data_IF_465470560684
#
_entry.id   IF_465470560684
#
_cell.length_a   1.000
_cell.length_b   1.000
_cell.length_c   1.000
_cell.angle_alpha   90.00
_cell.angle_beta   90.00
_cell.angle_gamma   90.00
#
_symmetry.space_group_name_H-M   'P 1'
#
loop_
_entity.id
_entity.type
_entity.pdbx_description
1 polymer ?
#
# COMPACT_ATOMS: atom_id res chain seq x y z
N UNK A 1 -32.95 -1.80 -56.76
CA UNK A 1 -32.85 -3.34 -57.17
C UNK A 1 -31.62 -3.92 -55.59
N UNK A 2 -32.31 -4.43 -55.14
CA UNK A 2 -31.10 -4.58 -54.12
C UNK A 2 -29.59 -5.11 -54.43
N UNK A 3 -28.51 -5.38 -54.03
CA UNK A 3 -27.51 -6.27 -53.83
C UNK A 3 -27.20 -6.52 -52.32
N UNK A 4 -27.48 -7.02 -51.31
CA UNK A 4 -27.15 -8.07 -50.60
C UNK A 4 -25.63 -8.27 -50.73
N UNK A 5 -24.75 -7.93 -49.92
CA UNK A 5 -23.44 -8.19 -49.57
C UNK A 5 -23.37 -8.75 -48.28
N UNK A 6 -23.91 -9.88 -47.87
CA UNK A 6 -23.37 -10.41 -46.28
C UNK A 6 -21.98 -11.25 -46.60
N UNK A 7 -20.95 -10.59 -45.91
CA UNK A 7 -19.54 -11.64 -45.79
C UNK A 7 -19.45 -11.38 -43.94
N UNK A 8 -19.80 -12.59 -44.24
CA UNK A 8 -19.08 -13.47 -42.56
C UNK A 8 -18.32 -12.71 -41.34
N UNK A 9 -18.79 -12.65 -40.87
CA UNK A 9 -18.54 -13.00 -39.61
C UNK A 9 -17.03 -13.85 -39.70
N UNK A 10 -15.93 -13.09 -39.96
CA UNK A 10 -14.41 -13.77 -38.99
C UNK A 10 -14.35 -13.69 -37.74
N UNK A 11 -14.07 -14.42 -36.82
CA UNK A 11 -13.58 -14.45 -35.50
C UNK A 11 -12.69 -13.95 -35.47
N UNK A 12 -12.64 -12.70 -34.89
CA UNK A 12 -11.53 -11.93 -34.36
C UNK A 12 -11.63 -11.83 -33.00
N UNK A 13 -11.49 -12.64 -32.04
CA UNK A 13 -11.27 -12.68 -30.81
C UNK A 13 -9.77 -12.62 -30.21
N UNK A 14 -9.47 -11.33 -30.92
CA UNK A 14 -7.98 -10.97 -30.15
C UNK A 14 -9.08 -10.07 -29.03
N UNK A 15 -9.46 -10.73 -28.02
CA UNK A 15 -9.07 -9.98 -26.84
C UNK A 15 -8.19 -9.72 -26.65
N UNK A 16 -7.63 -8.23 -26.83
CA UNK A 16 -6.34 -7.24 -26.43
C UNK A 16 -6.31 -7.28 -24.96
N UNK A 17 -5.46 -8.15 -24.38
CA UNK A 17 -5.00 -8.28 -23.16
C UNK A 17 -4.84 -7.08 -22.91
N UNK A 18 -5.99 -6.47 -21.81
CA UNK A 18 -6.14 -5.15 -21.11
C UNK A 18 -4.77 -5.02 -20.39
N UNK A 19 -3.10 -4.11 -20.99
CA UNK A 19 -2.38 -4.08 -19.84
C UNK A 19 -2.93 -2.77 -18.74
N UNK A 20 -3.00 -3.87 -17.81
CA UNK A 20 -3.68 -2.73 -16.63
C UNK A 20 -2.19 -2.24 -15.87
N UNK A 21 -1.70 -0.85 -16.71
CA UNK A 21 -0.59 -0.10 -15.83
C UNK A 21 -1.61 0.27 -14.75
N UNK A 22 -1.34 -0.90 -13.46
CA UNK A 22 -1.44 -0.02 -11.95
C UNK A 22 0.01 0.99 -11.17
N UNK A 23 -0.17 1.50 -11.08
CA UNK A 23 0.29 3.27 -10.91
C UNK A 23 0.50 3.05 -9.34
N UNK A 24 0.63 1.66 -8.80
CA UNK A 24 0.99 1.65 -7.76
C UNK A 24 2.51 1.73 -7.09
N UNK A 25 2.04 2.88 -6.50
CA UNK A 25 3.51 3.63 -6.66
C UNK A 25 3.88 3.19 -4.86
N UNK A 26 4.43 2.21 -4.68
CA UNK A 26 4.81 1.87 -3.17
C UNK A 26 6.26 2.50 -2.57
N UNK A 27 5.94 3.26 -1.46
CA UNK A 27 6.91 4.33 -1.02
C UNK A 27 7.88 3.48 0.36
N UNK A 28 9.21 3.66 0.37
CA UNK A 28 9.58 3.51 1.48
C UNK A 28 9.66 4.47 2.26
N UNK A 29 9.48 4.46 3.89
CA UNK A 29 9.34 5.47 4.57
C UNK A 29 10.16 5.07 5.48
N UNK A 30 10.64 5.80 6.09
CA UNK A 30 12.29 5.65 7.15
C UNK A 30 11.42 6.73 8.31
N UNK A 31 11.12 5.85 9.57
CA UNK A 31 11.13 6.82 10.80
C UNK A 31 11.44 5.92 11.73
N UNK A 32 12.58 7.80 12.27
CA UNK A 32 13.14 8.05 13.59
C UNK A 32 12.38 8.07 14.81
N UNK A 33 12.95 7.28 15.68
CA UNK A 33 12.03 7.13 17.01
C UNK A 33 10.58 6.54 17.28
N UNK A 34 11.13 4.89 17.99
CA UNK A 34 10.10 4.25 17.70
C UNK A 34 9.21 4.45 19.51
N UNK A 35 8.97 5.68 19.84
CA UNK A 35 8.37 6.32 20.80
C UNK A 35 6.79 6.74 20.01
N UNK A 36 6.27 6.60 21.03
CA UNK A 36 4.43 6.59 21.19
C UNK A 36 3.78 7.86 19.51
N UNK A 37 4.79 8.47 19.54
CA UNK A 37 4.34 9.28 18.38
C UNK A 37 4.89 8.37 16.87
N UNK A 38 5.97 8.11 16.83
CA UNK A 38 6.63 6.95 16.19
C UNK A 38 5.41 6.06 15.32
N UNK A 39 5.43 5.64 16.52
CA UNK A 39 4.32 3.93 16.83
C UNK A 39 3.22 4.33 16.07
N UNK A 40 2.51 5.61 16.57
CA UNK A 40 1.27 5.86 15.99
C UNK A 40 1.03 6.58 14.63
N UNK A 41 2.42 7.14 14.22
CA UNK A 41 2.55 7.58 12.99
C UNK A 41 2.22 6.50 11.39
N UNK A 42 3.45 5.70 12.04
CA UNK A 42 3.78 4.21 11.37
C UNK A 42 2.42 3.16 11.23
N UNK A 43 1.45 3.21 12.08
CA UNK A 43 0.19 2.57 11.92
C UNK A 43 -0.79 3.51 11.23
N UNK A 44 -1.29 4.35 11.48
CA UNK A 44 -1.89 5.76 10.86
C UNK A 44 -1.49 5.57 8.97
N UNK A 45 0.13 5.47 8.98
CA UNK A 45 0.44 5.69 7.99
C UNK A 45 -0.22 4.25 6.50
N UNK A 46 0.16 2.81 7.15
CA UNK A 46 -0.17 1.82 6.87
C UNK A 46 -1.75 1.56 6.87
N UNK A 47 -2.30 2.45 7.84
CA UNK A 47 -3.90 2.01 7.72
C UNK A 47 -4.92 2.79 6.59
N UNK A 48 -3.39 3.44 6.14
CA UNK A 48 -3.81 4.30 4.49
C UNK A 48 -3.75 4.24 3.62
N UNK A 49 -2.11 3.45 3.34
CA UNK A 49 -1.49 3.43 2.06
C UNK A 49 -0.94 1.86 3.05
N UNK A 50 -1.61 0.79 2.68
CA UNK A 50 -1.21 -0.65 3.05
C UNK A 50 0.00 -1.65 2.45
N UNK A 51 -0.28 -1.25 1.17
CA UNK A 51 1.00 -1.27 0.29
C UNK A 51 2.56 -0.08 0.61
N UNK A 52 2.92 0.27 0.85
CA UNK A 52 3.48 1.39 1.94
C UNK A 52 4.91 0.42 2.47
N UNK A 53 6.35 0.46 2.36
CA UNK A 53 7.05 -0.13 3.22
C UNK A 53 7.42 0.98 4.46
N UNK A 54 7.32 0.04 5.62
CA UNK A 54 7.79 1.55 7.20
C UNK A 54 9.01 0.74 7.69
N UNK A 55 10.16 1.85 7.94
CA UNK A 55 11.10 1.04 8.90
C UNK A 55 11.47 1.98 9.66
N UNK A 56 10.86 1.52 10.99
CA UNK A 56 11.02 1.98 12.30
C UNK A 56 12.21 1.94 13.04
N UNK A 57 12.89 2.79 13.87
CA UNK A 57 14.15 2.70 14.29
C UNK A 57 13.98 3.89 15.87
N UNK A 58 14.18 2.88 16.86
CA UNK A 58 14.41 3.26 18.25
C UNK A 58 15.64 2.66 18.88
N UNK A 59 16.53 3.68 19.52
CA UNK A 59 17.30 2.98 20.58
C UNK A 59 17.37 2.19 21.48
N UNK A 60 15.65 1.96 22.07
CA UNK A 60 15.56 0.90 23.15
C UNK A 60 15.87 0.13 22.81
N UNK A 61 16.24 -1.23 23.67
CA UNK A 61 16.43 -2.71 23.39
C UNK A 61 15.08 -3.36 23.51
N UNK A 62 14.32 -2.77 24.17
CA UNK A 62 12.78 -3.28 24.75
C UNK A 62 11.65 -2.78 23.71
N UNK A 63 10.65 -3.24 23.74
CA UNK A 63 9.60 -3.37 22.61
C UNK A 63 8.85 -1.91 23.07
N UNK A 64 8.42 -1.36 22.39
CA UNK A 64 7.50 0.69 22.58
C UNK A 64 6.86 -0.08 23.54
N UNK A 65 6.49 1.03 24.54
CA UNK A 65 5.53 0.70 26.19
C UNK A 65 5.24 2.74 25.90
N UNK A 66 3.88 2.56 27.02
CA UNK A 66 3.56 3.84 27.45
C UNK A 66 4.85 3.78 28.77
N UNK A 67 5.20 5.30 28.30
CA UNK A 67 6.12 5.54 29.66
C UNK A 67 5.06 6.41 30.64
N UNK A 68 4.60 6.82 30.08
CA UNK A 68 3.12 7.68 31.82
C UNK A 68 3.10 6.54 32.55
N UNK A 69 2.58 5.11 32.13
CA UNK A 69 2.76 4.36 33.51
C UNK A 69 3.61 3.64 34.21
N UNK A 70 4.83 4.10 33.85
CA UNK A 70 6.16 3.99 34.65
C UNK A 70 5.95 4.96 35.99
N UNK A 71 5.34 6.19 35.76
CA UNK A 71 5.10 6.71 37.28
C UNK A 71 4.41 6.22 38.32
N UNK A 72 3.69 5.11 38.11
CA UNK A 72 3.14 4.37 39.23
C UNK A 72 3.98 3.18 39.81
N UNK A 73 5.39 3.05 39.08
CA UNK A 73 6.16 2.77 39.77
C UNK A 73 7.76 3.17 40.26
N UNK A 74 7.27 4.81 40.50
CA UNK A 74 8.19 5.68 41.29
C UNK A 74 7.98 6.29 42.48
#
# INVERSE_FOLDING_TARGET
MSNLNSNTQLDDDLETPQVIITNAHHSRVIVIGAGPVGIRFADELLSRRPDDEVHLFGDETCAPYNRIQLSALL
#
